data_IF_234855145393
#
_entry.id   IF_234855145393
#
_cell.length_a   1.000
_cell.length_b   1.000
_cell.length_c   1.000
_cell.angle_alpha   90.00
_cell.angle_beta   90.00
_cell.angle_gamma   90.00
#
_symmetry.space_group_name_H-M   'P 1'
#
loop_
_entity.id
_entity.type
_entity.pdbx_description
1 polymer ?
#
# COMPACT_ATOMS: atom_id res chain seq x y z
N UNK A 1 -9.42 7.14 16.17
CA UNK A 1 -8.83 8.73 16.18
C UNK A 1 -8.06 8.65 17.06
N UNK A 2 -7.29 9.50 16.49
CA UNK A 2 -5.36 9.76 17.30
C UNK A 2 -5.89 10.39 18.66
N UNK A 3 -5.28 9.96 20.22
CA UNK A 3 -5.09 10.12 21.14
C UNK A 3 -4.50 11.66 21.17
N UNK A 4 -4.08 11.99 20.41
CA UNK A 4 -3.02 13.43 20.00
C UNK A 4 -2.34 13.47 19.14
N UNK A 5 -2.01 14.31 18.72
CA UNK A 5 -1.18 15.07 17.35
C UNK A 5 -2.38 15.38 16.39
N UNK A 6 -1.59 15.92 15.17
CA UNK A 6 -2.18 16.21 13.95
C UNK A 6 -1.57 15.27 12.30
N UNK A 7 -2.52 15.30 11.80
CA UNK A 7 -2.03 14.48 10.47
C UNK A 7 -2.20 15.44 9.37
N UNK A 8 -1.42 16.22 8.70
CA UNK A 8 -1.42 16.77 7.47
C UNK A 8 -1.51 16.31 6.53
N UNK A 9 -2.23 16.42 5.46
CA UNK A 9 -1.92 15.86 3.78
C UNK A 9 -2.11 17.19 3.31
N UNK A 10 -0.89 17.29 2.13
CA UNK A 10 -0.95 18.31 1.45
C UNK A 10 -0.96 19.64 1.86
N UNK A 11 -0.81 19.99 3.15
CA UNK A 11 -1.13 21.24 4.07
C UNK A 11 -2.74 21.40 4.19
N UNK A 12 -3.37 20.34 4.23
CA UNK A 12 -5.03 20.18 4.89
C UNK A 12 -4.81 19.25 5.64
N UNK A 13 -5.43 19.92 7.57
CA UNK A 13 -5.52 18.91 8.23
C UNK A 13 -6.45 18.04 8.21
N UNK A 14 -6.18 16.37 8.45
CA UNK A 14 -7.17 15.51 8.15
C UNK A 14 -7.85 14.66 9.47
N UNK A 15 -6.98 15.02 10.42
CA UNK A 15 -7.04 14.44 11.36
C UNK A 15 -8.36 13.99 11.92
N UNK A 16 -9.34 14.53 11.79
CA UNK A 16 -11.17 14.32 11.90
C UNK A 16 -11.54 13.76 10.57
N UNK A 17 -11.27 13.33 9.36
CA UNK A 17 -11.94 13.14 8.29
C UNK A 17 -12.15 11.96 8.12
N UNK A 18 -12.80 11.45 7.45
CA UNK A 18 -13.55 10.16 7.09
C UNK A 18 -12.48 9.45 6.18
N UNK A 19 -12.26 8.22 6.02
CA UNK A 19 -11.08 7.03 5.96
C UNK A 19 -11.88 7.45 4.12
N UNK A 20 -12.91 7.67 3.69
CA UNK A 20 -13.62 8.22 2.21
C UNK A 20 -12.82 9.59 1.91
N UNK A 21 -12.71 10.22 2.79
CA UNK A 21 -12.42 11.52 2.26
C UNK A 21 -10.71 11.91 2.20
N UNK A 22 -9.89 10.72 2.94
CA UNK A 22 -8.73 10.73 2.66
C UNK A 22 -8.53 10.10 1.22
N UNK A 23 -9.27 8.93 0.78
CA UNK A 23 -9.07 8.36 -0.38
C UNK A 23 -9.37 9.44 -1.44
N UNK A 24 -10.80 10.38 -0.72
CA UNK A 24 -11.04 11.05 -2.12
C UNK A 24 -9.43 12.62 -2.44
N UNK A 25 -8.87 12.48 -1.26
CA UNK A 25 -7.63 13.31 -1.32
C UNK A 25 -6.34 12.75 -1.77
N UNK A 26 -6.42 12.01 -3.13
CA UNK A 26 -5.23 11.21 -3.37
C UNK A 26 -4.46 9.92 -2.43
N UNK A 27 -5.05 9.56 -1.12
CA UNK A 27 -4.30 8.31 -0.40
C UNK A 27 -4.87 6.97 -0.93
N UNK A 28 -3.99 6.09 -0.94
CA UNK A 28 -4.31 4.67 -0.84
C UNK A 28 -3.55 4.35 0.35
N UNK A 29 -3.86 3.09 0.44
CA UNK A 29 -3.35 2.23 1.56
C UNK A 29 -3.74 0.79 0.73
N UNK A 30 -2.31 0.00 1.25
CA UNK A 30 -2.41 -1.89 1.32
C UNK A 30 -2.31 -2.13 2.42
N UNK A 31 -2.96 -2.67 2.65
CA UNK A 31 -3.46 -3.43 3.96
C UNK A 31 -2.29 -4.31 4.57
N UNK A 32 -1.95 -4.58 6.05
CA UNK A 32 -1.34 -6.02 6.29
C UNK A 32 -1.59 -7.38 6.91
N UNK A 33 -3.11 -7.08 6.46
CA UNK A 33 -3.83 -8.14 6.49
C UNK A 33 -4.78 -8.11 5.27
N UNK A 34 -4.68 -9.00 4.65
CA UNK A 34 -5.20 -9.17 3.22
C UNK A 34 -6.14 -9.97 3.47
N UNK A 35 -6.29 -11.09 4.66
CA UNK A 35 -7.36 -11.76 4.51
C UNK A 35 -8.19 -11.76 5.69
N UNK A 36 -8.09 -10.77 6.64
CA UNK A 36 -9.40 -9.96 7.14
C UNK A 36 -10.11 -8.57 6.81
N UNK A 37 -8.91 -7.86 6.06
CA UNK A 37 -9.30 -6.84 5.49
C UNK A 37 -8.87 -6.24 3.99
N UNK A 38 -8.52 -7.08 3.22
CA UNK A 38 -7.77 -7.20 1.93
C UNK A 38 -8.81 -7.08 0.85
N UNK A 39 -10.13 -7.97 1.10
CA UNK A 39 -11.34 -8.58 0.30
C UNK A 39 -12.27 -9.62 0.50
N UNK A 40 -12.98 -9.85 -0.14
CA UNK A 40 -14.04 -10.77 -0.10
C UNK A 40 -13.60 -11.82 -0.70
N UNK A 41 -13.66 -13.18 -0.05
CA UNK A 41 -13.56 -14.74 -0.48
C UNK A 41 -14.16 -15.15 -1.50
N UNK A 42 -15.47 -15.23 -1.26
CA UNK A 42 -16.43 -15.43 -1.69
C UNK A 42 -16.67 -14.71 -3.14
N UNK A 43 -16.71 -13.66 -4.08
CA UNK A 43 -16.46 -12.75 -4.31
C UNK A 43 -15.69 -13.02 -5.69
N UNK A 44 -15.92 -12.35 -6.52
CA UNK A 44 -15.14 -12.46 -7.96
C UNK A 44 -14.57 -11.69 -8.02
N UNK A 45 -13.14 -11.37 -8.25
CA UNK A 45 -12.45 -10.51 -8.41
C UNK A 45 -12.64 -9.30 -9.15
N UNK A 46 -13.26 -9.07 -9.96
CA UNK A 46 -14.20 -8.09 -10.26
C UNK A 46 -14.56 -6.79 -9.35
N UNK A 47 -15.51 -7.63 -8.63
CA UNK A 47 -16.09 -7.25 -7.20
C UNK A 47 -15.32 -6.82 -6.23
N UNK A 48 -14.43 -7.37 -6.04
CA UNK A 48 -13.53 -7.39 -5.08
C UNK A 48 -12.49 -5.91 -5.55
N UNK A 49 -12.22 -5.72 -6.79
CA UNK A 49 -10.78 -4.76 -7.91
C UNK A 49 -12.17 -3.53 -7.71
N UNK A 50 -13.52 -3.83 -7.52
CA UNK A 50 -14.70 -2.75 -7.71
C UNK A 50 -14.62 -2.12 -6.73
N UNK A 51 -14.20 -2.76 -5.12
CA UNK A 51 -14.18 -1.98 -3.78
C UNK A 51 -13.50 -0.53 -3.58
N UNK A 52 -12.86 -0.37 -4.57
CA UNK A 52 -12.06 0.92 -4.36
C UNK A 52 -12.34 2.52 -5.83
N UNK A 53 -13.67 1.74 -6.38
CA UNK A 53 -14.33 2.61 -7.49
C UNK A 53 -15.39 2.42 -7.88
N UNK A 54 -16.41 2.05 -6.57
CA UNK A 54 -17.62 2.33 -6.43
C UNK A 54 -18.41 3.74 -6.07
N UNK A 55 -17.57 4.82 -6.10
CA UNK A 55 -17.67 5.79 -5.56
C UNK A 55 -17.16 7.13 -6.75
N UNK A 56 -16.71 6.72 -7.51
CA UNK A 56 -15.88 7.38 -8.68
C UNK A 56 -17.19 7.37 -9.79
N UNK A 57 -17.45 8.50 -10.14
CA UNK A 57 -18.67 8.92 -11.42
C UNK A 57 -17.75 8.54 -12.60
N UNK A 58 -16.86 8.30 -13.46
CA UNK A 58 -16.43 7.31 -13.78
C UNK A 58 -16.69 5.81 -14.08
N UNK A 59 -17.02 5.51 -12.93
CA UNK A 59 -17.69 3.94 -12.66
C UNK A 59 -19.21 4.03 -12.77
N UNK A 60 -19.93 4.88 -12.47
CA UNK A 60 -21.13 4.88 -12.63
C UNK A 60 -21.41 5.26 -13.53
N UNK A 61 -23.05 4.53 -14.05
CA UNK A 61 -23.99 4.63 -15.23
C UNK A 61 -24.56 5.62 -14.57
N UNK A 62 -25.55 6.43 -15.87
CA UNK A 62 -26.21 7.93 -15.03
C UNK A 62 -27.84 7.17 -14.29
N UNK A 63 -27.97 7.76 -13.40
CA UNK A 63 -28.25 7.45 -12.20
C UNK A 63 -27.87 6.79 -10.84
N UNK A 64 -26.26 6.68 -10.99
CA UNK A 64 -25.43 6.25 -10.12
C UNK A 64 -25.28 4.87 -9.37
N UNK A 65 -25.98 4.13 -10.70
CA UNK A 65 -25.45 2.48 -10.74
C UNK A 65 -24.14 2.21 -11.00
N UNK A 66 -23.19 1.37 -10.50
CA UNK A 66 -21.99 0.52 -10.81
C UNK A 66 -21.87 0.29 -12.50
N UNK A 67 -21.06 1.12 -13.17
CA UNK A 67 -21.13 0.56 -14.82
C UNK A 67 -20.46 -1.48 -14.49
N UNK A 68 -21.28 -2.27 -14.61
CA UNK A 68 -19.82 -3.47 -14.49
C UNK A 68 -19.28 -3.91 -15.69
N UNK A 69 -19.80 -3.05 -16.84
CA UNK A 69 -19.10 -3.55 -18.03
C UNK A 69 -17.25 -2.72 -18.12
N UNK A 70 -17.31 -1.79 -17.62
CA UNK A 70 -16.47 -0.80 -17.35
C UNK A 70 -15.45 -1.26 -16.64
N UNK A 71 -16.21 -1.84 -15.56
CA UNK A 71 -15.41 -2.26 -14.24
C UNK A 71 -14.59 -3.59 -14.97
N UNK A 72 -15.43 -4.47 -15.22
CA UNK A 72 -15.09 -5.76 -15.58
C UNK A 72 -14.02 -5.67 -16.67
N UNK A 73 -14.02 -4.82 -17.88
CA UNK A 73 -12.92 -4.38 -18.57
C UNK A 73 -11.81 -3.97 -17.85
N UNK A 74 -11.95 -2.87 -17.19
CA UNK A 74 -10.55 -2.28 -16.22
C UNK A 74 -10.16 -3.60 -15.24
N UNK A 75 -11.10 -4.80 -15.03
CA UNK A 75 -10.50 -5.49 -14.06
C UNK A 75 -9.48 -6.55 -14.99
N UNK A 76 -9.66 -6.55 -16.02
CA UNK A 76 -9.28 -7.76 -16.82
C UNK A 76 -7.80 -6.67 -17.43
N UNK A 77 -7.51 -5.38 -18.16
CA UNK A 77 -6.43 -4.83 -17.78
C UNK A 77 -5.62 -4.78 -16.80
N UNK A 78 -6.36 -4.57 -15.48
CA UNK A 78 -5.20 -4.57 -14.24
C UNK A 78 -4.75 -6.16 -13.86
N UNK A 79 -5.61 -6.89 -14.54
CA UNK A 79 -4.78 -8.44 -14.45
C UNK A 79 -3.69 -8.65 -15.22
N UNK A 80 -3.62 -7.86 -16.75
CA UNK A 80 -2.43 -7.79 -17.39
C UNK A 80 -1.37 -7.22 -16.89
N UNK A 81 -1.55 -6.03 -16.49
CA UNK A 81 -0.43 -4.69 -15.91
C UNK A 81 0.15 -4.81 -14.97
N UNK A 82 -0.73 -5.67 -14.00
CA UNK A 82 -0.27 -6.55 -12.71
C UNK A 82 -0.28 -7.86 -12.91
N UNK A 83 0.20 -8.57 -13.87
CA UNK A 83 0.73 -9.98 -14.07
C UNK A 83 -0.21 -10.87 -13.11
N UNK A 84 -1.45 -10.57 -12.88
CA UNK A 84 -2.68 -11.67 -11.88
C UNK A 84 -2.78 -12.77 -12.79
N UNK A 85 -2.21 -14.33 -12.57
CA UNK A 85 -2.67 -15.39 -12.53
C UNK A 85 -3.82 -15.57 -12.02
N UNK A 86 -5.00 -15.63 -13.10
CA UNK A 86 -6.21 -16.11 -13.17
C UNK A 86 -7.29 -16.94 -14.02
N UNK A 87 -7.93 -17.83 -14.19
CA UNK A 87 -8.67 -18.30 -15.10
C UNK A 87 -9.36 -17.40 -16.03
N UNK A 88 -9.81 -16.24 -14.60
CA UNK A 88 -10.86 -15.34 -15.30
C UNK A 88 -11.37 -14.73 -14.45
N UNK A 89 -11.63 -13.30 -14.51
CA UNK A 89 -12.21 -12.19 -13.70
C UNK A 89 -13.30 -12.47 -12.66
N UNK A 90 -14.04 -13.61 -13.40
CA UNK A 90 -14.88 -14.05 -12.70
C UNK A 90 -14.62 -15.73 -11.34
N UNK A 91 -13.23 -15.65 -11.52
CA UNK A 91 -12.72 -16.53 -10.05
C UNK A 91 -13.12 -15.97 -9.18
N UNK A 92 -13.03 -16.60 -7.87
CA UNK A 92 -13.74 -15.96 -6.48
C UNK A 92 -11.84 -15.52 -6.45
N UNK A 93 -12.01 -14.60 -5.81
CA UNK A 93 -10.74 -13.89 -5.20
C UNK A 93 -10.41 -15.12 -4.08
N UNK A 94 -10.99 -15.79 -2.92
CA UNK A 94 -10.10 -17.08 -2.20
C UNK A 94 -9.57 -17.49 -2.94
N UNK A 95 -9.34 -18.12 -4.14
CA UNK A 95 -9.32 -19.32 -4.85
C UNK A 95 -7.24 -18.57 -5.24
N UNK A 96 -7.50 -17.92 -5.34
CA UNK A 96 -5.87 -17.00 -5.50
C UNK A 96 -4.98 -17.32 -4.56
N UNK A 97 -3.67 -18.02 -4.97
CA UNK A 97 -2.39 -17.66 -4.29
C UNK A 97 -2.46 -16.36 -3.77
N UNK A 98 -1.84 -16.38 -2.68
CA UNK A 98 -1.14 -15.11 -1.91
C UNK A 98 -0.69 -14.03 -2.65
N UNK A 99 0.40 -14.58 -3.26
CA UNK A 99 0.99 -13.49 -4.50
C UNK A 99 0.26 -12.95 -4.94
N UNK A 100 -1.00 -13.91 -5.86
CA UNK A 100 -1.99 -13.05 -6.42
C UNK A 100 -2.84 -12.27 -5.88
N UNK A 101 -3.51 -12.60 -5.33
CA UNK A 101 -4.07 -11.73 -4.32
C UNK A 101 -3.57 -10.75 -3.87
N UNK A 102 -1.75 -10.35 -3.63
CA UNK A 102 -1.39 -9.50 -3.64
C UNK A 102 -1.21 -8.10 -4.10
N UNK A 103 -1.33 -9.02 -5.62
CA UNK A 103 -1.21 -8.30 -6.96
C UNK A 103 -2.71 -7.41 -7.07
N UNK A 104 -4.03 -8.39 -7.07
CA UNK A 104 -4.79 -7.72 -7.20
C UNK A 104 -5.17 -6.57 -6.00
N UNK A 105 -4.76 -6.64 -4.22
CA UNK A 105 -4.81 -5.77 -3.93
C UNK A 105 -3.84 -4.47 -4.19
N UNK A 106 -2.90 -4.39 -4.69
CA UNK A 106 -1.65 -3.73 -5.32
C UNK A 106 -2.51 -2.65 -6.24
N UNK A 107 -3.18 -3.68 -7.54
CA UNK A 107 -3.50 -3.20 -8.54
C UNK A 107 -5.17 -2.15 -7.97
N UNK A 108 -5.74 -2.51 -7.08
CA UNK A 108 -6.57 -1.99 -6.88
C UNK A 108 -6.60 -1.07 -6.38
N UNK A 109 -5.16 -0.36 -5.85
CA UNK A 109 -4.89 0.41 -4.88
C UNK A 109 -4.08 1.72 -5.67
N UNK A 110 -3.64 0.91 -6.64
CA UNK A 110 -2.64 1.88 -7.51
C UNK A 110 -3.45 2.24 -8.41
N UNK A 111 -4.11 1.97 -9.20
CA UNK A 111 -5.27 2.41 -10.63
C UNK A 111 -6.24 3.51 -10.44
N UNK A 112 -6.39 4.11 -9.01
CA UNK A 112 -7.07 5.14 -8.70
C UNK A 112 -6.35 6.17 -8.96
N UNK A 113 -5.22 5.95 -8.70
CA UNK A 113 -4.37 7.07 -8.63
C UNK A 113 -4.01 8.16 -7.30
N UNK A 114 -3.03 8.09 -6.66
CA UNK A 114 -2.54 8.22 -5.67
C UNK A 114 -1.68 9.37 -5.46
N UNK A 115 -1.59 10.75 -4.65
CA UNK A 115 -0.58 11.53 -4.10
C UNK A 115 0.26 10.86 -3.36
N UNK A 116 -0.46 10.16 -2.37
CA UNK A 116 0.07 9.42 -1.18
C UNK A 116 -0.12 7.94 -1.13
N UNK A 117 1.15 6.50 -1.10
CA UNK A 117 0.17 5.35 -0.70
C UNK A 117 1.12 4.83 0.71
N UNK A 118 0.57 4.66 1.36
CA UNK A 118 0.85 3.88 2.86
C UNK A 118 0.86 2.53 2.19
N UNK A 119 2.15 2.12 2.16
CA UNK A 119 2.03 0.42 1.84
C UNK A 119 2.34 -0.35 3.09
N UNK A 120 1.10 -1.34 3.85
CA UNK A 120 2.22 -1.55 5.12
C UNK A 120 2.36 -2.87 5.35
N UNK A 121 3.73 -3.30 5.48
CA UNK A 121 4.09 -4.90 5.15
C UNK A 121 2.87 -5.61 4.07
N UNK A 122 3.67 -4.68 2.70
CA UNK A 122 3.38 -4.83 1.91
C UNK A 122 3.78 -6.55 0.51
N UNK A 123 4.56 -7.15 1.38
CA UNK A 123 5.49 -8.15 0.92
C UNK A 123 5.29 -9.26 1.56
N UNK A 124 4.71 -8.94 3.48
CA UNK A 124 4.65 -10.80 4.51
C UNK A 124 3.84 -11.33 3.59
N UNK A 125 4.74 -12.70 3.79
CA UNK A 125 3.93 -14.25 3.27
C UNK A 125 4.11 -14.26 2.15
N UNK A 126 4.70 -13.68 1.41
CA UNK A 126 4.99 -13.19 -0.19
C UNK A 126 6.14 -14.30 -0.55
N UNK A 127 5.84 -15.17 -2.04
CA UNK A 127 7.31 -15.42 -2.28
C UNK A 127 7.94 -14.30 -3.56
N UNK A 128 9.50 -14.91 -3.44
CA UNK A 128 10.00 -13.84 -4.30
C UNK A 128 9.82 -13.04 -5.14
N UNK A 129 9.09 -13.97 -5.89
CA UNK A 129 8.48 -13.21 -7.52
C UNK A 129 7.71 -12.08 -7.03
N UNK A 130 5.93 -12.23 -6.34
CA UNK A 130 5.21 -11.70 -5.99
C UNK A 130 5.77 -10.33 -4.76
N UNK A 131 7.20 -10.63 -3.65
CA UNK A 131 7.84 -9.59 -3.05
C UNK A 131 8.47 -8.78 -4.20
N UNK A 132 9.03 -9.24 -5.31
CA UNK A 132 9.75 -8.29 -6.20
C UNK A 132 8.91 -7.35 -7.13
N UNK A 133 7.84 -8.01 -7.24
CA UNK A 133 6.87 -7.64 -8.02
C UNK A 133 5.93 -6.05 -7.56
N UNK A 134 5.90 -6.66 -5.92
CA UNK A 134 5.11 -4.74 -4.92
C UNK A 134 6.35 -4.65 -5.38
N UNK A 135 7.57 -4.63 -4.79
CA UNK A 135 8.90 -3.60 -5.13
C UNK A 135 8.76 -2.74 -5.79
N UNK A 136 8.82 -3.38 -7.37
CA UNK A 136 8.70 -2.91 -8.91
C UNK A 136 7.78 -1.98 -8.66
N UNK A 137 6.72 -2.64 -8.50
CA UNK A 137 5.55 -1.34 -8.53
C UNK A 137 5.70 0.16 -7.44
N UNK A 138 6.22 -0.18 -6.42
CA UNK A 138 6.20 0.61 -5.31
C UNK A 138 7.18 1.70 -5.96
N UNK A 139 8.37 1.28 -6.21
CA UNK A 139 9.49 1.99 -7.28
C UNK A 139 8.61 2.71 -8.65
N UNK A 140 8.11 2.10 -9.35
CA UNK A 140 7.43 2.90 -10.43
C UNK A 140 6.66 3.92 -9.94
N UNK A 141 5.91 3.67 -9.31
CA UNK A 141 4.75 4.92 -8.34
C UNK A 141 6.06 5.90 -8.04
N UNK A 142 7.02 5.68 -7.41
CA UNK A 142 7.92 6.87 -6.83
C UNK A 142 8.56 7.64 -7.71
N UNK A 143 8.48 6.93 -9.10
CA UNK A 143 9.02 7.75 -10.39
C UNK A 143 7.89 8.29 -10.65
N UNK A 144 6.83 8.00 -10.46
CA UNK A 144 5.94 9.29 -11.11
C UNK A 144 5.59 10.36 -10.01
N UNK A 145 6.21 10.22 -9.10
CA UNK A 145 6.14 11.11 -8.19
C UNK A 145 5.14 11.02 -6.82
N UNK A 146 4.66 9.75 -7.06
CA UNK A 146 3.96 9.68 -5.76
C UNK A 146 4.89 9.41 -4.10
N UNK A 147 4.09 9.89 -3.11
CA UNK A 147 4.96 9.56 -2.03
C UNK A 147 4.38 8.75 -1.20
N UNK A 148 5.58 7.59 -0.73
CA UNK A 148 5.50 6.20 -0.34
C UNK A 148 5.88 6.52 1.25
N UNK A 149 5.13 5.84 2.13
CA UNK A 149 4.80 5.43 3.49
C UNK A 149 5.18 4.00 3.32
N UNK A 150 5.95 3.29 3.60
CA UNK A 150 6.75 2.46 3.47
C UNK A 150 6.56 1.64 5.08
N UNK A 151 5.80 0.55 5.48
CA UNK A 151 5.91 0.59 6.97
C UNK A 151 6.35 -1.72 6.88
N UNK A 152 7.71 -1.75 7.23
CA UNK A 152 8.24 -3.27 6.87
C UNK A 152 9.09 -3.48 8.08
N UNK A 153 8.84 -4.84 8.39
CA UNK A 153 9.30 -5.17 9.04
C UNK A 153 11.02 -6.04 8.81
N UNK A 154 11.20 -6.12 7.49
CA UNK A 154 12.40 -6.83 6.96
C UNK A 154 13.07 -5.59 6.66
N UNK A 155 14.08 -5.40 7.33
CA UNK A 155 15.00 -3.99 7.35
C UNK A 155 15.75 -3.79 5.52
N UNK A 156 15.88 -5.38 5.14
CA UNK A 156 16.92 -5.57 3.10
C UNK A 156 15.65 -4.72 2.82
N UNK A 157 14.38 -4.85 2.66
CA UNK A 157 13.37 -3.76 1.80
C UNK A 157 13.29 -2.71 2.32
N UNK A 158 13.22 -2.12 3.45
CA UNK A 158 13.22 -0.94 4.16
C UNK A 158 14.54 0.03 3.55
N UNK A 159 15.46 -0.53 3.24
CA UNK A 159 17.03 0.00 3.03
C UNK A 159 16.48 -0.23 1.11
N UNK A 160 16.33 -0.93 0.63
CA UNK A 160 16.39 -1.10 -0.76
C UNK A 160 15.41 -0.02 -1.48
N UNK A 161 14.33 0.10 -0.83
CA UNK A 161 13.13 0.71 -1.29
C UNK A 161 13.33 2.52 -1.02
N UNK A 162 13.63 2.61 0.32
CA UNK A 162 13.29 3.58 1.05
C UNK A 162 14.46 4.90 0.34
N UNK A 163 13.79 6.31 0.33
CA UNK A 163 15.14 7.31 0.20
C UNK A 163 15.48 7.45 1.92
N UNK A 164 14.89 7.64 2.81
CA UNK A 164 14.63 7.40 4.54
C UNK A 164 14.13 6.88 5.34
N UNK A 165 14.90 6.26 6.30
CA UNK A 165 14.41 5.44 7.00
C UNK A 165 13.97 5.70 8.35
N UNK A 166 13.03 5.35 9.64
CA UNK A 166 12.97 5.57 10.22
C UNK A 166 12.75 4.17 11.53
N UNK A 167 13.62 3.82 11.87
CA UNK A 167 13.16 2.95 13.11
C UNK A 167 12.28 3.10 14.16
N UNK A 168 11.05 2.36 14.28
CA UNK A 168 10.63 2.43 15.65
C UNK A 168 10.65 1.43 16.83
N UNK A 169 10.84 2.05 18.14
CA UNK A 169 11.51 0.97 18.97
C UNK A 169 10.06 1.78 20.60
N UNK A 170 9.47 1.12 21.12
CA UNK A 170 8.63 1.33 22.13
C UNK A 170 7.30 2.36 21.69
N UNK A 171 7.24 2.90 20.50
CA UNK A 171 6.01 3.63 20.14
C UNK A 171 7.04 5.36 19.95
N UNK A 172 8.16 5.13 20.21
CA UNK A 172 9.05 5.99 19.14
C UNK A 172 9.94 6.14 18.40
N UNK A 173 10.20 7.21 17.13
CA UNK A 173 10.98 7.57 16.29
C UNK A 173 12.34 7.86 16.92
N UNK A 174 13.40 7.22 17.23
CA UNK A 174 14.76 7.39 17.95
C UNK A 174 15.73 8.38 17.38
N UNK A 175 15.43 8.51 15.79
CA UNK A 175 15.73 9.12 14.50
C UNK A 175 15.51 8.80 13.08
N UNK A 176 15.62 9.51 12.25
CA UNK A 176 15.42 9.20 11.07
C UNK A 176 16.48 9.57 9.84
N UNK A 177 17.45 8.16 9.83
CA UNK A 177 17.84 8.10 8.56
C UNK A 177 17.91 8.87 7.23
N UNK A 178 18.99 8.97 6.74
CA UNK A 178 19.14 9.40 5.33
C UNK A 178 19.66 7.48 4.83
N UNK A 179 19.25 7.58 3.31
CA UNK A 179 20.06 6.53 2.58
C UNK A 179 21.50 6.03 2.95
N UNK A 180 22.20 7.44 2.95
CA UNK A 180 23.90 7.10 3.04
C UNK A 180 23.63 6.60 5.04
N UNK A 181 23.20 7.12 5.22
CA UNK A 181 23.57 6.75 6.95
C UNK A 181 22.52 5.56 7.28
N UNK A 182 21.50 4.71 6.48
CA UNK A 182 20.80 4.03 6.82
C UNK A 182 21.62 2.57 6.29
N UNK A 183 22.30 1.67 7.39
CA UNK A 183 23.27 0.65 7.12
C UNK A 183 21.86 -0.44 8.19
N UNK A 184 22.27 -1.91 7.76
CA UNK A 184 21.80 -2.61 8.24
C UNK A 184 21.32 -3.03 9.72
N UNK A 185 23.16 -3.41 10.32
CA UNK A 185 23.58 -2.74 11.55
C UNK A 185 22.80 -1.62 12.24
N UNK A 186 23.09 -0.55 11.94
CA UNK A 186 22.50 0.79 12.32
C UNK A 186 21.01 0.57 12.61
N UNK A 187 20.43 0.28 11.48
CA UNK A 187 18.79 0.44 11.92
C UNK A 187 17.98 -0.85 12.38
N UNK A 188 18.65 -1.99 12.61
CA UNK A 188 18.46 -2.72 13.44
C UNK A 188 19.12 -2.88 14.96
N UNK A 189 20.03 -2.26 15.58
CA UNK A 189 20.33 -1.83 16.40
C UNK A 189 19.50 -0.46 16.98
N UNK A 190 18.86 0.31 16.31
CA UNK A 190 17.95 1.15 16.91
C UNK A 190 16.79 0.60 16.59
N UNK A 191 16.15 -0.37 15.73
CA UNK A 191 14.82 -1.09 16.25
C UNK A 191 14.95 -2.11 18.00
N UNK A 192 16.38 -2.27 18.11
CA UNK A 192 16.58 -2.75 19.46
C UNK A 192 16.91 -1.83 20.50
N UNK A 193 16.76 -0.91 20.34
CA UNK A 193 16.46 0.64 21.22
C UNK A 193 17.82 0.99 21.88
N UNK A 194 18.73 0.83 20.90
CA UNK A 194 20.33 1.19 21.04
C UNK A 194 20.61 2.37 20.11
N UNK A 195 20.34 3.73 21.24
CA UNK A 195 20.70 5.37 20.14
C UNK A 195 22.18 5.11 20.10
N UNK A 196 22.70 6.04 19.00
CA UNK A 196 23.96 6.48 18.77
C UNK A 196 24.16 7.72 19.83
N UNK A 197 24.78 6.89 21.18
CA UNK A 197 24.83 7.93 22.16
C UNK A 197 25.79 9.31 21.19
N UNK A 198 24.92 10.63 21.22
CA UNK A 198 25.55 11.71 21.36
C UNK A 198 27.19 11.57 21.70
N UNK A 199 27.84 12.06 21.20
CA UNK A 199 29.34 12.07 21.98
C UNK A 199 29.30 12.77 22.70
N UNK A 200 29.36 12.17 24.21
CA UNK A 200 29.83 13.09 25.42
C UNK A 200 31.10 13.75 24.99
N UNK A 201 31.29 14.43 24.43
CA UNK A 201 32.87 15.71 25.17
C UNK A 201 32.03 16.50 26.25
#
# INVERSE_FOLDING_TARGET
>A
KPVDGKVFLMGEDITKSSVRDHWKKGMGYIPVDREEEGYFEDKPLWENFAMNLYWLDDYLRKGKLMDKEKICKHTEEACQIYNIKTPSINTKAGSLSGGNLQKLIVARVMEYGSDLLIANLPTRGLDVEAANFVANKLLDAKEEGVGIILISEKIDEALSLADRVAPIYEGEFPEILSREEADRDRVGAMMGGIRDEEGKN
#
